data_IF_765771163485
#
_entry.id   IF_765771163485
#
_cell.length_a   1.000
_cell.length_b   1.000
_cell.length_c   1.000
_cell.angle_alpha   90.00
_cell.angle_beta   90.00
_cell.angle_gamma   90.00
#
_symmetry.space_group_name_H-M   'P 1'
#
loop_
_entity.id
_entity.type
_entity.pdbx_description
1 polymer ?
#
# COMPACT_ATOMS: atom_id res chain seq x y z
N UNK A 1 8.37 8.89 -28.59
CA UNK A 1 7.38 9.12 -28.10
C UNK A 1 8.08 8.91 -26.70
N UNK A 2 8.62 9.66 -26.25
CA UNK A 2 9.21 9.73 -24.83
C UNK A 2 7.79 9.41 -23.58
N UNK A 3 7.64 8.16 -23.24
CA UNK A 3 7.00 7.78 -22.27
C UNK A 3 7.34 8.46 -21.21
N UNK A 4 6.62 9.26 -20.70
CA UNK A 4 6.41 10.32 -19.13
C UNK A 4 5.89 9.03 -18.23
N UNK A 5 7.24 8.41 -17.63
CA UNK A 5 7.08 7.89 -16.55
C UNK A 5 6.46 8.69 -15.50
N UNK A 6 5.86 8.03 -14.47
CA UNK A 6 5.22 8.66 -13.54
C UNK A 6 6.57 8.52 -12.45
N UNK A 7 6.86 9.50 -11.14
CA UNK A 7 7.40 8.78 -10.75
C UNK A 7 6.69 9.02 -8.95
N UNK A 8 5.38 9.11 -8.97
CA UNK A 8 4.62 8.96 -8.02
C UNK A 8 4.80 7.69 -7.31
N UNK A 9 4.14 7.60 -6.15
CA UNK A 9 4.21 6.55 -5.60
C UNK A 9 2.45 5.92 -5.78
N UNK A 10 2.27 4.45 -5.89
CA UNK A 10 1.45 3.71 -5.92
C UNK A 10 -0.25 4.64 -4.55
N UNK A 11 -0.58 5.26 -4.94
CA UNK A 11 -1.47 5.75 -3.90
C UNK A 11 -2.67 5.21 -3.80
N UNK A 12 -2.42 4.33 -2.50
CA UNK A 12 -3.89 3.53 -2.10
C UNK A 12 -4.96 4.66 -1.52
N UNK A 13 -6.00 5.08 -1.25
CA UNK A 13 -6.83 5.57 -0.31
C UNK A 13 -7.29 4.71 1.11
N UNK A 14 -7.40 5.16 1.93
CA UNK A 14 -8.04 4.03 2.88
C UNK A 14 -8.79 2.82 2.43
N UNK A 15 -9.46 2.92 2.26
CA UNK A 15 -10.39 2.32 1.38
C UNK A 15 -9.49 0.81 0.88
N UNK A 16 -9.19 1.22 -0.17
CA UNK A 16 -8.37 0.27 -1.43
C UNK A 16 -7.16 -0.53 -0.15
N UNK A 17 -6.46 0.58 0.48
CA UNK A 17 -5.22 0.27 1.51
C UNK A 17 -6.07 -1.22 2.62
N UNK A 18 -7.44 -0.87 3.18
CA UNK A 18 -7.79 -1.65 4.16
C UNK A 18 -8.42 -2.95 3.44
N UNK A 19 -8.87 -2.65 1.77
CA UNK A 19 -9.18 -4.02 1.59
C UNK A 19 -8.09 -4.80 0.65
N UNK A 20 -6.75 -4.02 0.66
CA UNK A 20 -5.94 -4.92 0.80
C UNK A 20 -5.19 -5.81 2.23
N UNK A 21 -5.07 -5.45 2.94
CA UNK A 21 -5.19 -5.91 4.12
C UNK A 21 -6.08 -6.52 4.44
N UNK A 22 -7.01 -6.48 4.38
CA UNK A 22 -8.54 -7.62 4.81
C UNK A 22 -7.95 -8.71 3.93
N UNK A 23 -7.24 -8.95 2.59
CA UNK A 23 -6.89 -10.17 2.44
C UNK A 23 -5.86 -11.53 2.93
N UNK A 24 -5.21 -10.26 3.82
CA UNK A 24 -4.25 -10.92 4.57
C UNK A 24 -4.70 -11.40 6.12
N UNK A 25 -5.60 -10.39 6.45
CA UNK A 25 -6.10 -10.33 8.52
C UNK A 25 -7.72 -9.97 7.89
N UNK A 26 -8.26 -11.17 7.59
CA UNK A 26 -10.16 -10.87 7.17
C UNK A 26 -10.63 -10.45 8.15
N UNK A 27 -10.33 -10.52 9.52
CA UNK A 27 -10.95 -10.28 10.70
C UNK A 27 -10.74 -8.34 10.71
N UNK A 28 -9.77 -8.17 10.31
CA UNK A 28 -9.20 -6.46 10.26
C UNK A 28 -10.51 -6.01 9.51
N UNK A 29 -11.04 -5.32 10.67
CA UNK A 29 -12.08 -4.26 10.42
C UNK A 29 -11.57 -2.28 10.17
N UNK A 30 -10.49 -2.57 10.65
CA UNK A 30 -9.78 -0.89 10.42
C UNK A 30 -8.33 -1.14 10.94
N UNK A 31 -7.50 0.35 10.15
CA UNK A 31 -6.39 0.24 10.53
C UNK A 31 -5.85 1.43 11.49
N UNK A 32 -5.04 1.09 12.89
CA UNK A 32 -4.88 2.16 13.61
C UNK A 32 -4.33 2.77 13.35
N UNK A 33 -2.68 2.87 12.23
CA UNK A 33 -2.31 4.29 11.61
C UNK A 33 -1.70 3.26 10.47
N UNK A 34 -1.43 4.33 9.32
CA UNK A 34 -0.81 3.79 8.53
C UNK A 34 -0.08 5.14 7.29
N UNK A 35 1.30 4.92 6.75
CA UNK A 35 1.80 5.39 6.04
C UNK A 35 2.63 5.07 4.92
N UNK A 36 3.30 5.54 3.54
CA UNK A 36 4.09 5.12 2.89
C UNK A 36 5.37 5.15 3.23
N UNK A 37 6.57 4.26 3.59
CA UNK A 37 7.91 4.45 3.81
C UNK A 37 8.64 4.61 3.11
N UNK A 38 8.12 4.19 1.80
CA UNK A 38 9.25 4.29 0.47
C UNK A 38 8.72 3.98 -1.01
N UNK A 39 8.81 4.34 -2.17
CA UNK A 39 8.42 3.83 -3.68
C UNK A 39 8.52 5.17 -4.43
N UNK A 40 7.88 4.67 -5.72
CA UNK A 40 7.82 5.36 -6.83
C UNK A 40 6.19 4.66 -7.48
N UNK A 41 6.54 4.83 -9.02
CA UNK A 41 5.31 4.46 -9.58
C UNK A 41 5.40 2.68 -9.92
N UNK A 42 6.65 2.10 -9.68
CA UNK A 42 6.81 0.72 -10.24
C UNK A 42 7.03 -0.01 -8.29
N UNK A 43 7.06 0.40 -7.36
CA UNK A 43 6.84 -0.10 -6.04
C UNK A 43 6.34 1.03 -4.81
N UNK A 44 5.56 0.31 -4.40
CA UNK A 44 5.21 1.34 -2.72
C UNK A 44 5.43 0.31 -1.94
N UNK A 45 6.08 0.98 -0.87
CA UNK A 45 6.00 0.34 0.39
C UNK A 45 5.32 1.01 1.56
N UNK A 46 4.10 0.19 2.26
CA UNK A 46 2.90 0.64 3.05
C UNK A 46 3.62 0.24 4.55
N UNK A 47 3.47 1.00 5.23
CA UNK A 47 3.88 0.92 7.23
C UNK A 47 2.10 0.78 7.73
N UNK A 48 1.57 -0.18 8.08
CA UNK A 48 0.17 -0.02 8.84
C UNK A 48 0.28 -1.01 10.14
N UNK A 49 -0.44 -0.24 10.87
CA UNK A 49 -0.86 -0.83 12.77
C UNK A 49 -2.13 -1.67 12.64
N UNK A 50 -2.27 -2.71 13.23
CA UNK A 50 -3.45 -3.36 13.37
C UNK A 50 -2.87 -3.90 15.45
N UNK A 51 -4.21 -2.71 16.02
CA UNK A 51 -3.60 -2.98 17.69
C UNK A 51 -2.21 -2.87 17.80
N UNK A 52 -1.48 -3.75 18.88
CA UNK A 52 -0.37 -3.38 19.16
C UNK A 52 0.85 -3.64 18.30
N UNK A 53 0.33 -4.75 16.72
CA UNK A 53 1.38 -5.40 15.75
C UNK A 53 1.32 -4.38 14.79
N UNK A 54 2.39 -3.94 14.01
CA UNK A 54 2.97 -3.78 12.93
C UNK A 54 3.48 -4.57 11.64
N UNK A 55 2.93 -3.77 10.14
CA UNK A 55 2.93 -4.64 9.29
C UNK A 55 3.51 -3.91 7.99
N UNK A 56 4.30 -4.25 6.91
CA UNK A 56 4.46 -3.78 5.60
C UNK A 56 3.63 -4.46 4.40
N UNK A 57 2.96 -3.73 4.31
CA UNK A 57 2.76 -4.01 2.69
C UNK A 57 3.43 -3.77 1.30
N UNK A 58 3.81 -4.41 0.56
CA UNK A 58 4.74 -4.12 -0.50
C UNK A 58 3.73 -4.20 -1.78
N UNK A 59 3.87 -3.19 -2.60
CA UNK A 59 3.01 -3.08 -3.81
C UNK A 59 4.07 -3.23 -4.88
N UNK A 60 3.65 -3.89 -6.09
CA UNK A 60 4.47 -3.33 -7.47
C UNK A 60 3.31 -3.51 -8.20
N UNK A 61 3.97 -2.20 -9.63
CA UNK A 61 3.20 -2.69 -10.27
C UNK A 61 3.31 -3.64 -11.47
N UNK A 62 1.90 -4.05 -11.87
CA UNK A 62 2.13 -5.61 -13.06
C UNK A 62 2.15 -4.49 -14.10
N UNK A 63 3.27 -4.71 -15.15
CA UNK A 63 3.72 -4.74 -16.46
C UNK A 63 2.14 -5.23 -16.80
N UNK A 64 1.79 -4.86 -17.71
CA UNK A 64 0.54 -5.16 -18.86
C UNK A 64 1.07 -5.84 -19.83
#
# INVERSE_FOLDING_TARGET
MEIERSNEHIQLNHEQLLAMVCKAFPDCLKLDEWRILSGGALNTIYQFKIGPKAFVLRLYARDR
#
